data_IF_948396727742
#
_entry.id   IF_948396727742
#
_cell.length_a   1.000
_cell.length_b   1.000
_cell.length_c   1.000
_cell.angle_alpha   90.00
_cell.angle_beta   90.00
_cell.angle_gamma   90.00
#
_symmetry.space_group_name_H-M   'P 1'
#
loop_
_entity.id
_entity.type
_entity.pdbx_description
1 polymer ?
#
# COMPACT_ATOMS: atom_id res chain seq x y z
N UNK A 1 13.53 -7.21 3.67
CA UNK A 1 11.67 -6.69 3.88
C UNK A 1 11.58 -6.04 5.09
N UNK A 2 10.74 -4.90 4.33
CA UNK A 2 10.47 -3.71 5.19
C UNK A 2 8.80 -3.56 4.80
N UNK A 3 8.22 -2.79 6.01
CA UNK A 3 6.80 -2.30 5.63
C UNK A 3 6.16 -1.04 4.53
N UNK A 4 5.24 -1.64 4.30
CA UNK A 4 4.82 -0.35 3.06
C UNK A 4 3.42 -0.07 3.70
N UNK A 5 3.41 1.15 4.37
CA UNK A 5 2.47 2.28 4.23
C UNK A 5 1.75 2.59 3.07
N UNK A 6 0.88 2.59 2.58
CA UNK A 6 0.45 3.17 1.38
C UNK A 6 -1.07 4.37 2.26
N UNK A 7 -1.06 5.49 1.43
CA UNK A 7 -1.65 6.38 1.66
C UNK A 7 -1.90 7.47 0.73
N UNK A 8 -3.49 7.33 0.74
CA UNK A 8 -4.39 8.42 -0.73
C UNK A 8 -3.78 9.32 -0.63
N UNK A 9 -3.12 10.17 -1.98
CA UNK A 9 -2.53 11.24 -2.39
C UNK A 9 -4.44 12.68 -2.30
N UNK A 10 -4.17 13.29 -1.41
CA UNK A 10 -5.02 14.35 -1.32
C UNK A 10 -6.58 14.26 0.08
N UNK A 11 -6.48 13.06 0.51
CA UNK A 11 -7.31 12.75 0.88
C UNK A 11 -6.42 12.35 2.28
N UNK A 12 -5.12 11.80 2.63
CA UNK A 12 -4.35 11.47 3.28
C UNK A 12 -5.06 10.13 4.32
N UNK A 13 -5.74 9.49 3.84
CA UNK A 13 -6.04 8.21 3.89
C UNK A 13 -5.09 7.34 4.09
N UNK A 14 -5.19 5.95 5.09
CA UNK A 14 -4.27 5.18 5.06
C UNK A 14 -5.00 3.94 4.80
N UNK A 15 -4.56 3.22 3.27
CA UNK A 15 -5.19 2.49 2.25
C UNK A 15 -4.86 0.90 2.88
N UNK A 16 -4.04 0.98 2.68
CA UNK A 16 -3.60 -0.74 3.40
C UNK A 16 -2.13 -0.87 3.66
N UNK A 17 -1.35 -1.49 4.49
CA UNK A 17 -0.22 -2.26 4.77
C UNK A 17 -0.15 -3.42 4.28
N UNK A 18 1.05 -3.42 3.54
CA UNK A 18 1.75 -4.94 2.88
C UNK A 18 3.18 -4.51 3.26
N UNK A 19 4.04 -5.98 2.48
CA UNK A 19 5.41 -5.97 2.59
C UNK A 19 5.95 -5.86 1.32
N UNK A 20 7.26 -5.59 1.31
CA UNK A 20 8.00 -5.45 0.19
C UNK A 20 9.39 -5.99 0.57
N UNK A 21 10.01 -6.54 -0.71
CA UNK A 21 11.51 -7.18 -0.66
C UNK A 21 12.31 -5.93 -1.45
N UNK A 22 13.19 -5.70 -2.03
CA UNK A 22 14.54 -4.63 -2.04
C UNK A 22 13.89 -4.85 -3.87
N UNK A 23 13.72 -6.21 -4.10
CA UNK A 23 13.57 -6.07 -6.06
C UNK A 23 11.76 -5.39 -5.77
N UNK A 24 11.12 -5.21 -5.13
CA UNK A 24 9.57 -5.17 -5.34
C UNK A 24 9.91 -3.21 -5.22
N UNK A 25 10.49 -2.77 -4.36
CA UNK A 25 10.41 -1.65 -3.77
C UNK A 25 11.42 -0.60 -4.99
N UNK A 26 12.58 -1.73 -5.41
CA UNK A 26 13.16 -1.02 -7.05
C UNK A 26 12.08 -0.97 -8.38
N UNK A 27 11.20 -2.43 -8.38
CA UNK A 27 10.14 -1.92 -9.39
C UNK A 27 8.90 -1.33 -9.01
N UNK A 28 8.29 -0.79 -8.11
CA UNK A 28 7.72 0.11 -7.41
C UNK A 28 8.54 1.38 -8.06
N UNK A 29 9.73 1.86 -7.62
CA UNK A 29 10.07 3.48 -8.40
C UNK A 29 10.48 2.96 -9.53
N UNK A 30 10.36 2.12 -10.34
CA UNK A 30 11.10 2.55 -11.46
C UNK A 30 9.66 2.28 -12.37
N UNK A 31 8.49 1.30 -12.29
CA UNK A 31 7.45 1.50 -13.27
C UNK A 31 6.20 2.33 -12.47
N UNK A 32 6.36 3.22 -11.24
CA UNK A 32 5.56 3.73 -10.31
C UNK A 32 4.15 3.06 -10.29
N UNK A 33 3.98 1.64 -10.35
CA UNK A 33 3.18 1.32 -9.73
C UNK A 33 3.49 0.20 -8.72
N UNK A 34 2.52 0.12 -7.52
CA UNK A 34 2.77 -0.20 -6.12
C UNK A 34 3.13 -2.04 -6.61
N UNK A 35 4.12 -2.70 -6.07
CA UNK A 35 4.40 -3.68 -6.21
C UNK A 35 4.83 -4.29 -5.07
N UNK A 36 4.17 -5.26 -4.25
CA UNK A 36 4.30 -6.12 -3.29
C UNK A 36 4.43 -7.29 -3.24
N UNK A 37 5.33 -8.02 -1.94
CA UNK A 37 5.45 -8.77 -1.79
C UNK A 37 4.74 -9.80 -0.68
N UNK A 38 4.24 -11.19 -1.23
CA UNK A 38 3.29 -11.89 -0.45
C UNK A 38 4.20 -13.00 0.08
N UNK A 39 4.20 -12.80 1.55
CA UNK A 39 5.10 -13.54 2.79
C UNK A 39 4.51 -15.13 2.52
N UNK A 40 2.81 -15.07 2.11
CA UNK A 40 2.35 -16.44 2.64
C UNK A 40 2.44 -16.97 1.37
N UNK A 41 2.40 -16.52 -0.07
CA UNK A 41 3.30 -16.84 -1.71
C UNK A 41 4.44 -17.18 -2.15
N UNK A 42 5.09 -16.37 -1.24
CA UNK A 42 6.55 -16.20 -1.40
C UNK A 42 6.88 -15.96 -2.75
N UNK A 43 6.14 -15.07 -3.05
CA UNK A 43 6.06 -13.99 -4.76
C UNK A 43 5.75 -12.41 -4.80
N UNK A 44 6.47 -12.02 -5.71
CA UNK A 44 5.49 -10.61 -5.80
C UNK A 44 4.11 -10.50 -6.77
N UNK A 45 3.76 -9.48 -6.62
CA UNK A 45 2.54 -9.03 -6.94
C UNK A 45 2.38 -7.72 -7.15
N UNK A 46 1.79 -6.81 -8.54
CA UNK A 46 1.27 -5.61 -8.72
C UNK A 46 0.11 -5.63 -8.35
N UNK A 47 -0.35 -4.32 -7.65
CA UNK A 47 -1.41 -4.06 -6.91
C UNK A 47 -2.19 -3.80 -8.65
N UNK A 48 -3.85 -4.75 -8.53
CA UNK A 48 -4.94 -4.53 -9.05
C UNK A 48 -4.04 -5.14 -10.75
N UNK A 49 -3.16 -5.76 -10.85
CA UNK A 49 -2.92 -6.41 -11.64
C UNK A 49 -3.96 -7.59 -12.17
N UNK A 50 -4.38 -7.98 -11.53
CA UNK A 50 -5.96 -9.00 -11.51
C UNK A 50 -7.09 -8.47 -11.72
N UNK A 51 -7.52 -7.47 -10.37
CA UNK A 51 -8.30 -6.75 -10.36
C UNK A 51 -8.70 -5.55 -11.23
N UNK A 52 -7.92 -4.91 -11.66
CA UNK A 52 -8.31 -3.62 -12.41
C UNK A 52 -8.08 -2.21 -11.33
N UNK A 53 -8.03 -2.84 -9.64
CA UNK A 53 -7.76 -2.02 -8.74
C UNK A 53 -6.33 -1.77 -8.21
N UNK A 54 -5.88 -0.66 -9.29
CA UNK A 54 -4.55 0.12 -9.20
C UNK A 54 -3.93 0.83 -8.17
N UNK A 55 -2.66 0.72 -8.12
CA UNK A 55 -2.28 1.65 -7.35
C UNK A 55 -1.21 2.82 -7.91
N UNK A 56 -1.43 4.12 -8.24
CA UNK A 56 -0.12 4.88 -9.14
C UNK A 56 0.76 5.40 -7.89
N UNK A 57 1.82 5.97 -7.98
CA UNK A 57 2.69 5.84 -6.90
C UNK A 57 3.25 7.02 -6.96
N UNK A 58 2.97 8.01 -6.51
CA UNK A 58 3.65 9.68 -6.51
C UNK A 58 4.88 9.92 -5.83
N UNK A 59 4.85 9.40 -4.82
CA UNK A 59 6.22 9.36 -4.03
C UNK A 59 6.53 8.48 -2.97
N UNK A 60 7.66 8.28 -2.45
CA UNK A 60 7.70 6.87 -1.59
C UNK A 60 9.05 7.54 -0.54
N UNK A 61 8.63 7.53 0.90
CA UNK A 61 9.47 8.22 1.61
C UNK A 61 9.90 6.79 2.94
N UNK A 62 11.03 7.04 2.75
CA UNK A 62 11.49 6.03 4.00
C UNK A 62 11.36 6.65 5.21
N UNK A 63 11.17 5.71 6.57
CA UNK A 63 11.11 5.94 7.69
C UNK A 63 12.79 6.50 8.22
N UNK A 64 12.69 6.73 9.51
CA UNK A 64 13.98 7.20 10.45
C UNK A 64 15.45 5.61 10.65
N UNK A 65 14.89 4.65 10.44
CA UNK A 65 15.45 3.52 10.78
C UNK A 65 15.39 2.75 9.93
N UNK A 66 14.83 2.68 8.69
CA UNK A 66 14.81 2.06 7.08
C UNK A 66 13.94 0.36 6.87
N UNK A 67 13.24 0.74 8.01
CA UNK A 67 12.05 -0.64 8.13
C UNK A 67 10.62 -0.41 7.48
N UNK A 68 10.49 0.59 7.37
CA UNK A 68 9.21 0.95 6.40
C UNK A 68 9.53 2.19 5.36
N UNK A 69 8.72 1.77 4.14
CA UNK A 69 7.85 3.14 3.37
C UNK A 69 6.84 3.70 3.50
N UNK A 70 6.75 4.91 3.56
CA UNK A 70 5.05 5.65 2.99
C UNK A 70 5.10 5.43 1.37
N UNK A 71 4.04 5.20 0.69
CA UNK A 71 4.09 5.40 -0.19
C UNK A 71 2.59 6.36 -0.53
N UNK A 72 2.98 7.52 -1.05
CA UNK A 72 1.59 8.28 -1.64
C UNK A 72 1.34 7.35 -3.49
N UNK A 73 -0.12 7.56 -3.20
CA UNK A 73 -0.68 6.75 -4.32
C UNK A 73 -1.87 7.46 -4.79
N UNK A 74 -2.73 6.86 -5.80
CA UNK A 74 -3.87 7.60 -6.48
C UNK A 74 -4.35 6.05 -6.34
N UNK A 75 -5.16 6.15 -6.16
CA UNK A 75 -5.83 4.69 -5.80
C UNK A 75 -7.14 4.33 -6.91
N UNK A 76 -7.06 3.46 -7.59
CA UNK A 76 -8.09 2.95 -8.92
C UNK A 76 -9.02 1.94 -8.37
N UNK A 77 -10.62 2.07 -7.95
CA UNK A 77 -11.33 1.03 -7.25
C UNK A 77 -10.69 1.19 -5.85
N UNK A 78 -11.71 -0.31 -5.51
CA UNK A 78 -10.90 -0.11 -4.08
C UNK A 78 -9.87 -1.00 -3.69
N UNK A 79 -8.54 -0.71 -2.58
CA UNK A 79 -7.48 -0.73 -2.02
C UNK A 79 -7.88 -2.33 -1.23
N UNK A 80 -8.85 -2.56 -1.01
CA UNK A 80 -9.25 -3.93 0.10
C UNK A 80 -9.92 -4.98 -0.97
N UNK A 81 -9.73 -6.22 -0.67
CA UNK A 81 -10.24 -7.14 -1.22
C UNK A 81 -11.64 -7.44 -0.75
N UNK A 82 -12.25 -6.73 -0.03
CA UNK A 82 -13.33 -6.34 0.78
C UNK A 82 -14.67 -5.86 -0.71
N UNK A 83 -13.88 -5.08 -0.91
CA UNK A 83 -14.31 -4.00 -1.90
C UNK A 83 -14.19 -2.25 -1.32
N UNK A 84 -14.51 -2.47 0.26
CA UNK A 84 -13.80 -1.28 0.50
C UNK A 84 -12.58 -0.37 0.01
N UNK A 85 -12.66 0.81 0.22
CA UNK A 85 -11.71 1.81 0.04
C UNK A 85 -10.16 1.83 0.79
N UNK A 86 -10.56 1.78 1.93
CA UNK A 86 -9.59 0.95 3.16
C UNK A 86 -9.41 -0.16 3.48
N UNK A 87 -8.33 -1.00 3.59
CA UNK A 87 -8.27 -2.19 4.44
C UNK A 87 -9.38 -1.56 6.19
N UNK A 88 -8.75 -0.14 6.71
CA UNK A 88 -8.69 -0.18 7.66
C UNK A 88 -10.74 0.62 8.05
N UNK A 89 -11.33 -0.13 7.05
CA UNK A 89 -12.70 0.46 7.56
C UNK A 89 -13.86 -0.89 8.00
N UNK A 90 -12.63 -1.77 8.58
CA UNK A 90 -13.89 -3.08 9.04
C UNK A 90 -14.49 -2.75 10.24
N UNK A 91 -13.81 -2.11 11.45
CA UNK A 91 -14.04 -1.54 12.93
C UNK A 91 -13.51 -0.73 13.34
N UNK A 92 -14.32 0.10 14.18
CA UNK A 92 -13.39 0.89 15.19
C UNK A 92 -13.28 0.38 16.50
N UNK A 93 -11.78 0.33 17.06
CA UNK A 93 -11.47 -0.59 18.11
C UNK A 93 -11.71 0.84 19.17
N UNK A 94 -10.99 1.91 19.25
CA UNK A 94 -11.25 3.17 20.25
C UNK A 94 -11.49 4.36 19.44
N UNK A 95 -12.58 4.75 19.63
CA UNK A 95 -13.40 6.22 19.43
C UNK A 95 -12.38 7.51 19.97
N UNK A 96 -12.60 8.52 18.46
CA UNK A 96 -11.83 9.63 19.19
C UNK A 96 -12.09 10.71 20.60
N UNK A 97 -11.47 10.58 21.42
CA UNK A 97 -11.66 11.61 22.36
C UNK A 97 -12.63 12.87 21.86
N UNK A 98 -13.72 13.58 22.54
CA UNK A 98 -14.71 14.46 22.48
C UNK A 98 -13.85 15.99 22.46
#
# INVERSE_FOLDING_TARGET
>A
MFTAVVQERGSGDVLMVAWMDDDALARTLETREATYYSRSRGEQWVKGATSGHTQRVHSVRLDCDGDAVLLTVDQVGAACHTGDHSCFDAAVLLEPES
#
